data_IF_894087872064
#
_entry.id   IF_894087872064
#
_cell.length_a   1.000
_cell.length_b   1.000
_cell.length_c   1.000
_cell.angle_alpha   90.00
_cell.angle_beta   90.00
_cell.angle_gamma   90.00
#
_symmetry.space_group_name_H-M   'P 1'
#
loop_
_entity.id
_entity.type
_entity.pdbx_description
1 polymer ?
#
# COMPACT_ATOMS: atom_id res chain seq x y z
N UNK A 1 20.65 -38.78 13.29
CA UNK A 1 19.60 -37.67 13.66
C UNK A 1 17.90 -38.21 12.79
N UNK A 2 17.01 -38.42 12.89
CA UNK A 2 16.09 -38.77 12.46
C UNK A 2 15.81 -37.25 11.01
N UNK A 3 15.71 -37.54 10.13
CA UNK A 3 15.01 -36.68 9.34
C UNK A 3 13.15 -36.32 9.18
N UNK A 4 13.17 -35.31 9.42
CA UNK A 4 11.45 -34.69 9.50
C UNK A 4 11.12 -35.20 7.77
N UNK A 5 9.80 -35.51 8.07
CA UNK A 5 9.30 -36.25 6.76
C UNK A 5 8.17 -34.70 5.93
N UNK A 6 9.13 -33.77 5.63
CA UNK A 6 8.32 -32.86 5.10
C UNK A 6 7.21 -33.27 3.58
N UNK A 7 6.30 -32.29 3.08
CA UNK A 7 5.92 -32.26 2.04
C UNK A 7 6.52 -32.35 0.77
N UNK A 8 7.45 -33.07 -0.11
CA UNK A 8 8.61 -32.47 -0.93
C UNK A 8 7.42 -31.25 -1.91
N UNK A 9 6.17 -31.77 -2.20
CA UNK A 9 5.50 -30.73 -3.32
C UNK A 9 5.36 -29.08 -2.39
N UNK A 10 5.34 -29.07 -1.36
CA UNK A 10 5.02 -27.80 -0.58
C UNK A 10 6.02 -27.34 -0.37
N UNK A 11 7.61 -28.41 -0.12
CA UNK A 11 8.50 -27.30 -0.48
C UNK A 11 8.98 -26.39 -1.20
N UNK A 12 8.30 -27.16 -2.70
CA UNK A 12 8.81 -26.99 -3.95
C UNK A 12 7.53 -25.57 -4.38
N UNK A 13 6.68 -25.68 -3.88
CA UNK A 13 5.43 -24.29 -4.13
C UNK A 13 5.86 -23.41 -3.10
N UNK A 14 6.10 -23.70 -1.88
CA UNK A 14 7.10 -22.55 -1.10
C UNK A 14 8.03 -21.65 -2.08
N UNK A 15 9.15 -22.06 -2.27
CA UNK A 15 10.10 -22.23 -2.88
C UNK A 15 9.90 -21.46 -4.51
N UNK A 16 8.90 -21.56 -4.71
CA UNK A 16 8.20 -21.20 -6.64
C UNK A 16 7.89 -19.69 -5.83
N UNK A 17 6.52 -20.01 -4.86
CA UNK A 17 5.96 -18.97 -3.94
C UNK A 17 7.30 -17.43 -3.74
N UNK A 18 7.95 -17.65 -3.42
CA UNK A 18 9.22 -16.94 -2.91
C UNK A 18 10.54 -16.38 -3.95
N UNK A 19 9.44 -17.11 -4.95
CA UNK A 19 10.79 -16.63 -6.12
C UNK A 19 12.17 -16.67 -6.64
N UNK A 20 12.40 -18.04 -5.56
CA UNK A 20 13.96 -18.36 -5.04
C UNK A 20 14.34 -19.66 -6.26
N UNK A 21 15.63 -19.59 -6.81
CA UNK A 21 16.00 -20.71 -7.35
C UNK A 21 16.42 -22.20 -6.06
N UNK A 22 17.10 -23.10 -6.40
CA UNK A 22 17.60 -24.18 -4.97
C UNK A 22 18.73 -23.73 -4.63
N UNK A 23 19.90 -22.78 -5.27
CA UNK A 23 20.77 -22.32 -4.97
C UNK A 23 20.92 -21.29 -4.00
N UNK A 24 20.17 -20.63 -4.61
CA UNK A 24 19.19 -19.30 -3.59
C UNK A 24 18.53 -19.52 -2.21
N UNK A 25 18.00 -20.45 -2.66
CA UNK A 25 17.49 -21.37 -0.55
C UNK A 25 18.33 -21.92 -0.02
N UNK A 26 19.14 -22.85 -0.89
CA UNK A 26 20.29 -23.76 -0.30
C UNK A 26 21.68 -22.20 0.80
N UNK A 27 21.45 -21.17 -0.07
CA UNK A 27 22.26 -20.13 0.42
C UNK A 27 21.44 -19.40 1.93
N UNK A 28 20.60 -19.29 1.50
CA UNK A 28 19.46 -18.41 2.94
C UNK A 28 19.54 -19.78 3.81
N UNK A 29 19.13 -21.26 3.75
CA UNK A 29 19.31 -22.50 5.19
C UNK A 29 20.74 -22.37 5.19
N UNK A 30 21.88 -21.56 4.94
CA UNK A 30 23.23 -22.64 5.59
C UNK A 30 24.01 -23.45 4.80
N UNK A 31 23.48 -23.64 3.93
CA UNK A 31 23.42 -24.78 2.84
C UNK A 31 24.62 -24.34 1.15
N UNK A 32 25.10 -23.21 1.74
CA UNK A 32 25.47 -22.10 -0.24
C UNK A 32 26.32 -23.37 -0.75
N UNK A 33 27.22 -23.96 -0.47
CA UNK A 33 28.04 -25.45 -1.04
C UNK A 33 27.46 -26.52 -1.43
N UNK A 34 25.79 -26.31 -0.98
CA UNK A 34 25.41 -28.13 -1.50
C UNK A 34 23.77 -27.60 -2.12
N UNK A 35 23.52 -26.92 -2.93
CA UNK A 35 22.44 -26.56 -3.34
C UNK A 35 21.83 -28.22 -4.11
N UNK A 36 22.26 -28.92 -4.02
CA UNK A 36 21.74 -30.69 -4.54
C UNK A 36 20.92 -30.70 -3.41
N UNK A 37 21.23 -30.66 -2.01
CA UNK A 37 20.62 -31.09 -1.04
C UNK A 37 18.69 -30.88 -0.69
N UNK A 38 19.15 -29.50 -1.39
CA UNK A 38 17.64 -28.46 -1.50
C UNK A 38 16.90 -29.74 -2.71
N UNK A 39 17.61 -29.79 -4.02
CA UNK A 39 16.71 -30.50 -4.91
C UNK A 39 16.59 -31.99 -4.20
N UNK A 40 17.17 -32.51 -3.25
CA UNK A 40 16.80 -34.07 -2.44
C UNK A 40 15.72 -33.78 -1.93
N UNK A 41 15.67 -32.86 -1.40
CA UNK A 41 14.53 -32.77 -0.52
C UNK A 41 13.15 -32.21 -1.38
N UNK A 42 13.30 -31.40 -2.95
CA UNK A 42 12.17 -31.27 -3.30
C UNK A 42 12.00 -32.49 -3.62
N UNK A 43 12.79 -33.67 -3.90
CA UNK A 43 12.47 -34.94 -4.93
C UNK A 43 12.06 -36.00 -3.75
N UNK A 44 12.39 -35.71 -2.48
CA UNK A 44 11.82 -36.82 -1.69
C UNK A 44 12.41 -38.04 -1.34
N UNK A 45 14.00 -37.68 -1.75
CA UNK A 45 15.18 -38.24 -1.76
C UNK A 45 15.95 -38.60 -0.67
N UNK A 46 15.63 -37.39 0.12
CA UNK A 46 16.17 -37.02 1.43
C UNK A 46 15.03 -36.26 2.21
N UNK A 47 15.49 -36.03 3.23
CA UNK A 47 14.78 -35.74 4.36
C UNK A 47 15.61 -34.38 5.47
N UNK A 48 15.01 -32.89 5.45
CA UNK A 48 15.34 -32.54 6.56
C UNK A 48 15.61 -32.76 7.65
N UNK A 49 16.84 -32.23 8.88
CA UNK A 49 16.69 -32.61 10.12
C UNK A 49 15.36 -31.96 10.59
N UNK A 50 15.06 -31.31 11.99
CA UNK A 50 13.66 -30.52 12.10
C UNK A 50 14.30 -29.02 12.43
N UNK A 51 15.65 -29.02 12.68
CA UNK A 51 16.71 -27.45 12.73
C UNK A 51 16.85 -26.81 10.97
N UNK A 52 16.89 -27.65 9.92
CA UNK A 52 17.06 -27.24 8.72
C UNK A 52 15.36 -27.08 8.36
N UNK A 53 14.48 -27.46 8.44
CA UNK A 53 12.63 -27.23 8.34
C UNK A 53 12.20 -26.14 8.89
N UNK A 54 12.94 -26.03 10.32
CA UNK A 54 13.06 -24.70 10.49
C UNK A 54 13.20 -23.19 9.83
N UNK A 55 14.70 -23.82 9.44
CA UNK A 55 15.28 -22.42 8.46
C UNK A 55 14.65 -22.42 7.41
N UNK A 56 13.99 -23.47 6.75
CA UNK A 56 13.25 -23.71 5.32
C UNK A 56 12.03 -22.92 5.64
N UNK A 57 11.26 -22.93 6.52
CA UNK A 57 10.06 -22.20 6.51
C UNK A 57 10.38 -20.84 6.99
N UNK A 58 11.43 -20.50 7.77
CA UNK A 58 11.84 -18.78 7.88
C UNK A 58 12.37 -18.23 6.88
N UNK A 59 13.57 -19.29 5.68
CA UNK A 59 13.64 -18.65 4.80
C UNK A 59 12.81 -18.35 3.03
N UNK A 60 11.80 -19.15 3.52
CA UNK A 60 10.27 -19.26 2.85
C UNK A 60 9.12 -18.18 3.02
N UNK A 61 9.19 -17.88 4.12
CA UNK A 61 8.52 -17.25 5.11
C UNK A 61 7.08 -17.65 4.88
N UNK A 62 6.82 -19.11 5.77
CA UNK A 62 5.77 -19.20 5.55
C UNK A 62 5.66 -20.18 7.04
N UNK A 63 4.23 -20.45 7.70
CA UNK A 63 4.80 -21.37 8.64
C UNK A 63 5.00 -23.17 8.63
N UNK A 64 5.64 -22.95 9.68
CA UNK A 64 6.45 -24.22 9.87
C UNK A 64 5.48 -25.12 9.63
N UNK A 65 4.40 -25.61 9.77
CA UNK A 65 3.12 -26.43 9.46
C UNK A 65 2.61 -26.38 8.10
N UNK A 66 3.53 -25.57 7.58
CA UNK A 66 2.76 -25.83 5.87
C UNK A 66 3.56 -26.79 5.17
N UNK A 67 4.81 -26.99 5.71
CA UNK A 67 5.38 -28.07 5.39
C UNK A 67 5.16 -29.57 5.53
N UNK A 68 3.83 -29.31 6.54
CA UNK A 68 3.67 -30.76 6.42
C UNK A 68 1.81 -30.92 5.93
N UNK A 69 1.59 -30.51 5.16
CA UNK A 69 0.06 -29.99 4.90
C UNK A 69 0.01 -30.83 3.42
N UNK A 70 -0.74 -31.59 2.93
CA UNK A 70 -1.54 -32.55 2.06
C UNK A 70 -0.88 -31.80 1.07
N UNK A 71 -1.36 -30.15 0.53
CA UNK A 71 -1.73 -29.70 -0.59
C UNK A 71 -1.69 -28.02 0.22
N UNK A 72 -1.02 -27.43 -1.20
CA UNK A 72 -0.51 -26.10 -0.90
C UNK A 72 -1.67 -25.28 -0.49
N UNK A 73 -1.62 -24.15 0.59
CA UNK A 73 -3.01 -23.75 1.13
C UNK A 73 -4.10 -22.97 0.18
N UNK A 74 -5.15 -22.89 0.15
CA UNK A 74 -5.61 -22.07 -0.86
C UNK A 74 -5.64 -20.53 0.20
N UNK A 75 -4.84 -19.71 -0.18
CA UNK A 75 -5.03 -18.49 0.23
C UNK A 75 -5.54 -17.27 -0.80
N UNK A 76 -7.17 -17.43 -0.40
CA UNK A 76 -7.69 -16.69 -1.33
C UNK A 76 -8.09 -15.76 0.16
N UNK A 77 -7.42 -14.34 -0.72
CA UNK A 77 -7.31 -13.13 -0.26
C UNK A 77 -9.04 -12.66 0.01
N UNK A 78 -9.64 -12.10 0.85
CA UNK A 78 -10.79 -11.30 0.74
C UNK A 78 -11.02 -10.03 0.33
N UNK A 79 -10.10 -9.61 -0.90
CA UNK A 79 -9.95 -8.77 -1.18
C UNK A 79 -10.16 -8.80 -2.70
N UNK A 80 -10.35 -7.67 -3.70
CA UNK A 80 -10.59 -7.91 -5.29
C UNK A 80 -8.94 -7.53 -5.74
N UNK A 81 -8.71 -8.29 -6.85
CA UNK A 81 -7.32 -7.61 -7.04
C UNK A 81 -7.73 -6.89 -8.87
N UNK A 82 -7.45 -5.70 -8.27
CA UNK A 82 -7.70 -4.84 -9.41
C UNK A 82 -6.20 -3.97 -10.41
N UNK A 83 -5.12 -5.05 -9.85
CA UNK A 83 -4.10 -4.39 -10.39
C UNK A 83 -3.85 -4.80 -11.84
N UNK A 84 -3.60 -3.77 -12.86
CA UNK A 84 -3.41 -3.82 -14.20
C UNK A 84 -2.19 -5.09 -14.68
N UNK A 85 -2.42 -6.01 -14.78
CA UNK A 85 -1.16 -6.75 -14.34
C UNK A 85 -1.86 -8.05 -15.62
N UNK A 86 -0.99 -8.49 -16.38
CA UNK A 86 -1.09 -9.45 -17.40
C UNK A 86 -1.82 -11.03 -16.65
N UNK A 87 -2.91 -11.11 -17.68
CA UNK A 87 -3.89 -12.29 -16.88
C UNK A 87 -3.33 -13.75 -16.62
N UNK A 88 -2.28 -13.87 -16.68
CA UNK A 88 -1.61 -15.12 -16.63
C UNK A 88 -0.57 -14.64 -14.93
N UNK A 89 -1.07 -13.30 -14.74
CA UNK A 89 -0.01 -13.05 -13.45
C UNK A 89 -1.18 -12.33 -12.61
N UNK A 90 -2.33 -12.67 -13.14
CA UNK A 90 -3.70 -11.98 -11.88
C UNK A 90 -3.62 -12.81 -10.65
N UNK A 91 -4.48 -12.61 -9.30
CA UNK A 91 -4.30 -13.42 -8.40
C UNK A 91 -2.70 -14.01 -7.72
N UNK A 92 -2.15 -13.67 -8.43
CA UNK A 92 -0.50 -14.45 -7.59
C UNK A 92 0.06 -13.26 -7.18
N UNK A 93 0.43 -13.06 -5.66
CA UNK A 93 0.76 -12.32 -4.88
C UNK A 93 2.37 -12.76 -4.88
N UNK A 94 3.03 -11.68 -4.06
CA UNK A 94 4.25 -11.98 -3.88
C UNK A 94 4.11 -12.30 -2.22
N UNK A 95 5.05 -12.98 -1.38
CA UNK A 95 5.00 -13.22 0.08
C UNK A 95 4.82 -11.65 1.03
N UNK A 96 5.28 -11.10 0.41
CA UNK A 96 5.58 -9.44 0.75
C UNK A 96 4.19 -8.94 0.86
N UNK A 97 3.74 -9.38 -0.36
CA UNK A 97 2.52 -8.37 -0.21
C UNK A 97 1.34 -9.01 0.37
N UNK A 98 1.27 -10.67 0.23
CA UNK A 98 0.31 -11.14 1.19
C UNK A 98 0.47 -11.30 2.61
N UNK A 99 1.84 -10.95 2.92
CA UNK A 99 2.06 -11.00 5.13
C UNK A 99 2.02 -9.30 5.13
N UNK A 100 1.72 -8.47 4.28
CA UNK A 100 1.00 -6.40 4.55
C UNK A 100 -0.48 -6.81 4.34
N UNK A 101 -0.92 -7.84 3.71
CA UNK A 101 -1.58 -7.73 3.36
C UNK A 101 -3.07 -8.35 4.52
N UNK A 102 -2.24 -9.75 5.32
CA UNK A 102 -2.70 -9.97 6.23
C UNK A 102 -2.65 -9.44 7.19
N UNK A 103 -1.50 -8.82 7.59
CA UNK A 103 -1.61 -7.76 8.54
C UNK A 103 -2.58 -6.80 8.73
N UNK A 104 -2.44 -5.70 7.43
CA UNK A 104 -3.75 -5.00 8.03
C UNK A 104 -4.73 -5.73 7.84
N UNK A 105 -5.43 -6.62 7.40
CA UNK A 105 -6.91 -7.48 8.02
C UNK A 105 -6.55 -7.56 9.13
N UNK A 106 -5.97 -8.01 9.86
CA UNK A 106 -5.73 -8.62 11.07
C UNK A 106 -5.70 -7.34 11.88
N UNK A 107 -5.21 -6.04 11.63
CA UNK A 107 -5.55 -4.42 11.86
C UNK A 107 -7.01 -4.26 12.03
N UNK A 108 -7.41 -4.35 10.64
CA UNK A 108 -9.05 -3.70 10.38
C UNK A 108 -10.05 -4.49 11.06
N UNK A 109 -9.51 -6.09 11.26
CA UNK A 109 -10.68 -7.19 12.11
C UNK A 109 -10.67 -6.32 13.31
N UNK A 110 -9.53 -6.22 14.22
CA UNK A 110 -9.50 -5.72 15.40
C UNK A 110 -10.12 -4.41 15.88
N UNK A 111 -9.64 -3.61 15.03
CA UNK A 111 -10.38 -1.80 15.22
C UNK A 111 -11.90 -2.04 14.84
N UNK A 112 -12.45 -2.95 14.16
CA UNK A 112 -13.78 -3.01 14.22
C UNK A 112 -14.56 -3.35 15.53
N UNK A 113 -13.53 -4.67 15.28
CA UNK A 113 -14.37 -5.72 16.58
C UNK A 113 -14.57 -4.66 17.93
N UNK A 114 -13.12 -4.10 18.02
CA UNK A 114 -13.09 -3.41 19.20
C UNK A 114 -13.52 -2.14 19.01
N UNK A 115 -13.97 -1.02 17.73
CA UNK A 115 -15.07 0.09 17.77
C UNK A 115 -16.80 -0.25 17.96
N UNK A 116 -17.07 -1.13 17.34
CA UNK A 116 -18.41 -2.25 17.63
C UNK A 116 -19.04 -2.16 18.91
N UNK A 117 -17.83 -2.82 19.82
CA UNK A 117 -18.06 -3.06 21.31
C UNK A 117 -18.09 -2.11 22.25
N UNK A 118 -17.16 -0.83 21.96
CA UNK A 118 -17.43 0.36 22.13
C UNK A 118 -18.60 1.41 21.76
N UNK A 119 -19.48 0.75 20.90
CA UNK A 119 -20.77 1.10 20.53
C UNK A 119 -20.45 2.67 19.89
N UNK A 120 -18.99 2.43 18.56
CA UNK A 120 -19.06 3.48 17.65
C UNK A 120 -20.28 3.51 16.24
N UNK A 121 -20.55 4.74 15.96
CA UNK A 121 -21.50 4.63 14.97
C UNK A 121 -20.69 4.48 13.76
N UNK A 122 -21.16 3.69 12.94
CA UNK A 122 -21.06 3.42 11.45
C UNK A 122 -20.29 4.80 10.71
N UNK A 123 -19.30 5.19 9.90
CA UNK A 123 -18.70 6.31 8.89
C UNK A 123 -19.99 6.17 7.95
N UNK A 124 -20.23 6.99 7.86
CA UNK A 124 -21.56 7.11 6.63
C UNK A 124 -21.02 8.12 5.19
N UNK A 125 -20.00 8.07 5.62
CA UNK A 125 -19.24 8.59 3.84
C UNK A 125 -18.50 7.06 3.07
N UNK A 126 -18.09 5.88 4.19
CA UNK A 126 -18.42 4.12 3.58
C UNK A 126 -19.27 4.23 2.13
N UNK A 127 -18.72 3.45 1.19
CA UNK A 127 -19.82 2.79 0.11
C UNK A 127 -20.76 3.72 -0.13
N UNK A 128 -20.83 4.97 0.25
CA UNK A 128 -21.82 6.20 -0.08
C UNK A 128 -22.29 6.70 -1.71
N UNK A 129 -21.31 6.25 -2.83
CA UNK A 129 -21.17 6.97 -3.74
C UNK A 129 -21.61 5.58 -4.89
N UNK A 130 -21.96 5.29 -6.11
CA UNK A 130 -21.82 4.12 -6.94
C UNK A 130 -20.98 4.63 -8.35
N UNK A 131 -21.27 3.36 -8.62
CA UNK A 131 -20.13 3.39 -10.36
C UNK A 131 -20.94 4.43 -10.99
N UNK A 132 -21.99 5.29 -11.02
CA UNK A 132 -22.41 6.01 -11.91
C UNK A 132 -22.92 7.40 -11.67
N UNK A 133 -21.98 7.87 -10.58
CA UNK A 133 -21.72 8.73 -9.82
C UNK A 133 -20.38 10.02 -10.44
N UNK A 134 -20.73 10.64 -10.69
CA UNK A 134 -19.62 11.67 -11.08
C UNK A 134 -18.20 12.20 -10.46
N UNK A 135 -16.84 12.08 -10.85
CA UNK A 135 -15.87 12.38 -10.32
C UNK A 135 -16.13 13.23 -8.81
N UNK A 136 -16.29 14.59 -9.64
CA UNK A 136 -16.81 15.62 -9.06
C UNK A 136 -17.57 15.88 -7.77
N UNK A 137 -18.40 15.00 -8.27
CA UNK A 137 -19.70 14.87 -6.60
C UNK A 137 -18.89 14.38 -5.61
N UNK A 138 -18.07 13.06 -6.05
CA UNK A 138 -17.51 12.40 -5.03
C UNK A 138 -16.03 12.93 -4.55
N UNK A 139 -15.82 13.92 -5.19
CA UNK A 139 -14.59 14.38 -4.57
C UNK A 139 -14.48 15.62 -3.96
N UNK A 140 -15.97 16.45 -4.08
CA UNK A 140 -16.46 16.92 -3.22
C UNK A 140 -16.97 16.65 -1.98
N UNK A 141 -17.41 16.00 -2.01
CA UNK A 141 -17.47 14.91 -0.48
C UNK A 141 -16.75 14.36 0.40
N UNK A 142 -15.68 13.71 -0.35
CA UNK A 142 -14.44 13.26 0.17
C UNK A 142 -13.38 15.14 0.94
N UNK A 143 -13.59 15.77 -0.09
CA UNK A 143 -13.25 17.31 0.35
C UNK A 143 -13.72 18.00 1.56
N UNK A 144 -15.18 17.30 1.76
CA UNK A 144 -15.89 18.12 2.64
C UNK A 144 -16.20 17.25 4.15
N UNK A 145 -15.70 16.02 3.63
CA UNK A 145 -15.54 15.09 4.92
C UNK A 145 -14.54 15.01 5.95
N UNK A 146 -13.17 15.20 5.05
CA UNK A 146 -11.88 15.21 5.44
C UNK A 146 -11.77 16.71 5.89
N UNK A 147 -12.49 17.60 5.36
CA UNK A 147 -12.13 19.07 5.93
C UNK A 147 -10.69 19.69 5.03
N UNK A 148 -10.48 19.37 4.17
CA UNK A 148 -9.76 19.61 3.12
C UNK A 148 -9.92 20.73 2.31
N UNK A 149 -9.27 22.07 2.51
CA UNK A 149 -9.01 22.90 1.58
C UNK A 149 -8.88 22.74 -0.11
N UNK A 150 -9.64 24.28 -0.81
CA UNK A 150 -8.91 24.34 -2.29
C UNK A 150 -7.75 24.71 -2.59
N UNK A 151 -6.77 24.21 -3.24
CA UNK A 151 -6.60 23.00 -3.22
C UNK A 151 -6.32 22.26 -2.31
N UNK A 152 -6.33 21.00 -2.27
CA UNK A 152 -5.62 20.21 -1.00
C UNK A 152 -4.38 20.76 -0.53
N UNK A 153 -3.32 21.09 -1.60
CA UNK A 153 -2.09 21.64 -1.57
C UNK A 153 -1.82 23.00 -0.47
N UNK A 154 -2.78 23.63 -0.87
CA UNK A 154 -2.89 25.57 -0.20
C UNK A 154 -1.77 25.74 0.78
N UNK A 155 -2.22 24.71 1.84
CA UNK A 155 -1.23 25.10 3.25
C UNK A 155 0.30 24.22 3.35
N UNK A 156 0.46 23.41 2.08
CA UNK A 156 1.60 22.86 2.17
C UNK A 156 2.76 23.30 1.63
N UNK A 157 3.83 23.06 2.14
CA UNK A 157 5.49 24.11 2.11
C UNK A 157 6.26 23.23 1.01
N UNK A 158 5.60 21.72 0.99
CA UNK A 158 6.13 20.63 0.08
C UNK A 158 5.55 19.60 0.05
N UNK A 159 6.15 18.82 -0.57
CA UNK A 159 5.35 17.15 -0.91
C UNK A 159 4.99 16.52 0.52
N UNK A 160 6.16 16.18 1.27
CA UNK A 160 6.24 15.72 2.41
C UNK A 160 5.10 15.94 3.40
N UNK A 161 5.01 17.65 3.15
CA UNK A 161 3.69 17.87 4.22
C UNK A 161 2.60 17.72 3.38
N UNK A 162 2.35 17.87 2.02
CA UNK A 162 1.29 17.30 1.69
C UNK A 162 0.71 16.13 1.59
N UNK A 163 1.58 15.17 1.64
CA UNK A 163 1.52 13.64 2.17
C UNK A 163 0.62 13.47 3.22
N UNK A 164 1.48 14.61 4.22
CA UNK A 164 1.24 13.97 6.07
C UNK A 164 -0.09 14.90 6.39
N UNK A 165 -0.45 16.13 5.08
CA UNK A 165 -1.44 16.41 5.90
C UNK A 165 -3.23 16.12 5.48
N UNK A 166 -2.94 14.94 4.62
CA UNK A 166 -3.47 14.26 3.86
C UNK A 166 -3.89 13.18 4.60
N UNK A 167 -2.80 12.28 4.96
CA UNK A 167 -2.98 11.39 6.03
C UNK A 167 -3.75 11.76 7.20
N UNK A 168 -2.94 12.86 7.75
CA UNK A 168 -3.51 13.25 9.07
C UNK A 168 -5.01 13.66 8.92
N UNK A 169 -5.76 14.14 7.86
CA UNK A 169 -7.35 14.66 7.63
C UNK A 169 -8.15 13.23 7.44
N UNK A 170 -7.24 12.56 6.82
CA UNK A 170 -7.76 10.75 6.88
C UNK A 170 -8.13 10.23 7.97
N UNK A 171 -7.01 10.33 8.66
CA UNK A 171 -7.30 9.55 10.41
C UNK A 171 -8.13 10.26 11.17
N UNK A 172 -8.20 11.63 11.07
CA UNK A 172 -9.19 12.59 11.51
C UNK A 172 -10.27 12.26 11.31
N UNK A 173 -11.34 11.85 10.14
CA UNK A 173 -12.51 11.40 9.85
C UNK A 173 -12.03 9.32 10.38
N UNK A 174 -11.64 9.23 10.74
CA UNK A 174 -11.64 7.69 10.66
C UNK A 174 -11.09 6.99 10.26
N UNK A 175 -9.93 7.34 8.93
CA UNK A 175 -10.03 6.25 7.93
C UNK A 175 -8.12 5.75 8.77
N UNK A 176 -7.69 4.87 8.59
CA UNK A 176 -6.70 4.08 8.98
C UNK A 176 -5.71 4.15 7.87
N UNK A 177 -4.58 4.89 7.72
CA UNK A 177 -3.57 5.01 6.93
C UNK A 177 -2.07 4.38 7.68
N UNK A 178 -2.16 3.22 6.33
CA UNK A 178 -0.88 2.69 6.70
C UNK A 178 0.24 2.95 5.76
N UNK A 179 1.34 3.22 5.75
CA UNK A 179 2.33 3.15 4.79
C UNK A 179 4.02 2.63 4.96
N UNK A 180 4.52 1.44 4.70
CA UNK A 180 5.14 0.93 4.99
C UNK A 180 6.13 0.30 3.26
N UNK A 181 7.30 0.29 3.22
CA UNK A 181 8.09 -0.08 1.88
C UNK A 181 8.70 -1.13 2.29
N UNK A 182 8.51 -2.18 2.92
CA UNK A 182 8.97 -3.08 3.54
C UNK A 182 7.53 -4.35 4.32
N UNK A 183 7.56 -5.24 4.07
CA UNK A 183 6.62 -6.72 4.62
C UNK A 183 6.84 -6.28 6.39
N UNK A 184 5.96 -6.31 7.05
CA UNK A 184 6.25 -6.29 8.68
C UNK A 184 6.76 -5.11 9.42
N UNK A 185 7.75 -5.73 9.42
CA UNK A 185 9.05 -5.10 10.14
C UNK A 185 10.41 -5.82 10.03
N UNK A 186 10.61 -6.54 8.70
CA UNK A 186 11.78 -7.23 7.96
C UNK A 186 12.06 -6.02 6.77
N UNK A 187 13.15 -5.19 7.30
CA UNK A 187 13.24 -3.63 6.33
C UNK A 187 14.31 -4.65 4.78
N UNK A 188 14.32 -5.82 5.26
CA UNK A 188 14.96 -6.35 3.86
C UNK A 188 14.34 -6.96 2.99
N UNK A 189 12.83 -6.97 3.21
CA UNK A 189 11.67 -7.56 2.38
C UNK A 189 11.52 -6.59 2.18
N UNK A 190 11.35 -6.04 1.17
CA UNK A 190 11.10 -4.73 0.54
C UNK A 190 10.31 -5.10 -0.56
N UNK A 191 8.91 -4.07 -0.11
CA UNK A 191 7.84 -3.97 -1.10
C UNK A 191 8.09 -3.53 -2.81
N UNK A 192 7.24 -4.24 -3.86
CA UNK A 192 7.48 -3.70 -5.17
C UNK A 192 6.23 -2.79 -5.87
N UNK A 193 7.04 -1.49 -5.68
CA UNK A 193 5.89 -0.98 -6.54
C UNK A 193 5.30 -1.55 -8.00
N UNK A 194 6.14 -1.73 -8.39
CA UNK A 194 5.78 -2.70 -9.88
C UNK A 194 4.54 -3.45 -9.65
N UNK A 195 4.54 -4.33 -8.63
CA UNK A 195 3.69 -5.06 -8.00
C UNK A 195 1.97 -4.66 -7.56
N UNK A 196 2.45 -3.09 -6.83
CA UNK A 196 1.05 -2.88 -6.49
C UNK A 196 1.82 -1.18 -5.85
N UNK A 197 0.54 -0.65 -5.84
CA UNK A 197 1.42 0.99 -5.15
C UNK A 197 0.12 1.28 -3.67
N UNK A 198 -0.98 0.67 -3.99
CA UNK A 198 -2.02 0.62 -2.90
C UNK A 198 -3.51 -0.25 -2.41
N UNK A 199 -3.25 -0.42 -1.69
CA UNK A 199 -4.84 -1.25 -1.33
C UNK A 199 -5.93 -0.29 -0.50
N UNK A 200 -6.83 -0.79 -0.37
CA UNK A 200 -8.53 -0.41 0.25
C UNK A 200 -9.26 -1.25 0.95
N UNK A 201 -9.21 -1.17 2.08
CA UNK A 201 -10.62 -2.08 3.13
C UNK A 201 -11.30 -1.42 3.31
N UNK A 202 -12.68 -1.91 2.77
CA UNK A 202 -14.21 -0.98 2.70
C UNK A 202 -14.84 -1.56 4.25
N UNK A 203 -15.11 -0.95 5.32
CA UNK A 203 -15.90 -1.00 5.99
C UNK A 203 -16.15 0.26 6.98
N UNK A 204 -17.38 -0.13 7.42
CA UNK A 204 -18.30 1.52 7.81
C UNK A 204 -17.39 1.61 9.41
N UNK A 205 -17.13 0.85 10.19
CA UNK A 205 -16.19 0.84 11.12
C UNK A 205 -14.93 0.92 10.92
N UNK A 206 -14.05 0.56 11.08
CA UNK A 206 -12.68 0.57 10.35
C UNK A 206 -12.61 0.40 9.29
N UNK A 207 -12.42 1.39 8.32
CA UNK A 207 -11.60 1.75 6.71
C UNK A 207 -10.41 1.95 7.07
N UNK A 208 -9.77 1.36 5.96
CA UNK A 208 -8.23 1.34 6.07
C UNK A 208 -7.62 1.69 4.30
N UNK A 209 -6.65 2.20 4.53
CA UNK A 209 -5.97 2.28 3.46
C UNK A 209 -4.67 1.99 3.84
N UNK A 210 -4.17 1.30 2.39
CA UNK A 210 -2.53 1.21 2.74
C UNK A 210 -1.76 1.51 1.59
N UNK A 211 -0.67 2.39 1.82
CA UNK A 211 0.48 2.43 0.84
C UNK A 211 1.69 2.20 0.82
N UNK A 212 2.49 2.03 -0.20
CA UNK A 212 3.39 1.72 -0.48
C UNK A 212 4.59 2.45 -0.72
N UNK A 213 5.61 3.07 0.56
CA UNK A 213 5.99 3.65 1.44
C UNK A 213 7.40 4.11 0.15
N UNK A 214 7.54 2.56 -1.10
CA UNK A 214 8.61 2.55 -1.96
C UNK A 214 8.18 3.70 -2.85
N UNK A 215 7.33 4.04 -2.93
CA UNK A 215 6.24 4.87 -4.30
C UNK A 215 7.14 6.02 -3.49
N UNK A 216 7.43 6.56 -4.68
CA UNK A 216 7.94 8.87 -4.96
C UNK A 216 6.46 9.11 -3.92
N UNK A 217 7.23 10.09 -3.44
CA UNK A 217 6.04 11.24 -2.80
C UNK A 217 4.54 11.75 -3.48
N UNK A 218 4.97 11.93 -4.32
CA UNK A 218 3.59 12.14 -5.50
C UNK A 218 2.91 10.69 -5.84
N UNK A 219 3.98 10.32 -6.25
CA UNK A 219 3.10 8.53 -6.53
C UNK A 219 2.18 8.25 -5.21
N UNK A 220 2.87 8.52 -3.64
CA UNK A 220 2.21 8.44 -2.26
C UNK A 220 0.61 8.88 -2.48
N UNK A 221 0.57 10.54 -2.69
CA UNK A 221 -0.23 11.17 -2.69
C UNK A 221 -1.51 10.97 -3.51
N UNK A 222 -1.28 10.76 -4.81
CA UNK A 222 -2.39 10.06 -6.07
C UNK A 222 -2.67 8.68 -5.31
N UNK A 223 -2.10 7.87 -5.18
CA UNK A 223 -2.34 6.34 -4.53
C UNK A 223 -2.98 6.57 -3.07
N UNK A 224 -2.98 7.30 -2.79
CA UNK A 224 -4.03 7.87 -1.02
C UNK A 224 -5.54 8.71 -1.55
N UNK A 225 -5.35 9.34 -1.98
CA UNK A 225 -6.57 9.92 -3.07
C UNK A 225 -7.54 8.96 -3.92
N UNK A 226 -6.76 8.29 -4.66
CA UNK A 226 -7.02 7.01 -5.42
C UNK A 226 -8.19 5.99 -4.41
N UNK A 227 -7.34 5.37 -3.29
CA UNK A 227 -7.62 4.77 -2.60
C UNK A 227 -9.27 4.92 -1.22
N UNK A 228 -8.88 6.69 -1.26
CA UNK A 228 -10.08 7.29 -0.99
C UNK A 228 -10.99 7.17 -1.51
N UNK A 229 -11.40 6.96 -2.65
CA UNK A 229 -12.30 6.54 -4.11
C UNK A 229 -13.00 5.40 -3.75
N UNK A 230 -11.77 4.51 -3.51
CA UNK A 230 -12.21 3.31 -3.38
C UNK A 230 -13.47 2.79 -2.08
N UNK A 231 -13.02 3.43 -0.78
CA UNK A 231 -13.98 4.21 0.19
C UNK A 231 -15.02 4.60 0.13
N UNK A 232 -15.03 5.10 -0.54
CA UNK A 232 -16.00 6.49 -1.04
C UNK A 232 -17.09 5.37 -1.91
N UNK A 233 -17.01 4.65 -3.08
CA UNK A 233 -17.60 3.61 -3.77
C UNK A 233 -17.95 2.34 -3.13
N UNK A 234 -17.31 2.59 -1.34
CA UNK A 234 -17.76 1.10 -1.10
C UNK A 234 -17.11 -0.14 -1.52
N UNK A 235 -16.03 -0.09 -2.41
CA UNK A 235 -15.23 -1.30 -3.26
C UNK A 235 -14.00 -1.65 -2.31
N UNK A 236 -13.42 -2.75 -1.88
CA UNK A 236 -12.09 -3.25 -1.17
C UNK A 236 -11.44 -3.75 -2.81
N UNK A 237 -10.06 -3.49 -2.67
CA UNK A 237 -8.97 -4.27 -3.59
C UNK A 237 -7.86 -3.39 -2.84
N UNK A 238 -7.05 -4.23 -3.90
CA UNK A 238 -5.28 -4.32 -4.55
C UNK A 238 -5.51 -3.37 -5.47
N UNK A 239 -4.44 -2.03 -5.57
CA UNK A 239 -4.59 -1.62 -6.95
C UNK A 239 -3.13 -1.34 -7.24
N UNK A 240 -2.93 -0.59 -8.49
CA UNK A 240 -2.02 -0.09 -8.98
C UNK A 240 -2.42 0.94 -10.07
N UNK A 241 -2.43 2.26 -9.12
CA UNK A 241 -3.19 3.05 -9.95
C UNK A 241 -1.68 3.76 -11.23
N UNK A 242 -2.00 3.41 -12.29
CA UNK A 242 -1.16 4.36 -13.61
C UNK A 242 -1.76 5.31 -13.72
N UNK A 243 -0.83 6.43 -14.35
CA UNK A 243 -1.20 7.80 -14.80
C UNK A 243 -0.92 7.87 -16.27
N UNK A 244 -0.76 6.39 -17.00
CA UNK A 244 -0.47 6.15 -18.29
C UNK A 244 -1.75 7.02 -18.86
N UNK A 245 -0.89 7.49 -19.76
CA UNK A 245 -2.32 8.01 -20.95
C UNK A 245 -3.05 7.39 -21.83
N UNK A 246 -2.72 5.61 -21.72
CA UNK A 246 -3.50 4.50 -22.37
C UNK A 246 -4.88 4.48 -21.75
N UNK A 247 -5.76 4.38 -22.27
CA UNK A 247 -7.40 3.78 -22.35
C UNK A 247 -6.92 2.60 -22.63
N UNK A 248 -6.20 1.63 -21.28
CA UNK A 248 -6.04 0.35 -21.67
C UNK A 248 -7.45 -0.23 -21.66
N UNK A 249 -7.81 -0.97 -23.01
CA UNK A 249 -9.02 -1.84 -22.86
C UNK A 249 -8.95 -3.03 -21.75
N UNK A 250 -9.92 -2.61 -20.28
CA UNK A 250 -9.85 -3.57 -19.43
C UNK A 250 -9.39 -3.17 -18.15
N UNK A 251 -9.70 -1.58 -17.96
CA UNK A 251 -9.55 -1.05 -16.98
C UNK A 251 -10.88 -1.17 -16.37
N UNK A 252 -11.06 -1.42 -15.41
CA UNK A 252 -12.58 -1.53 -14.95
C UNK A 252 -13.11 -0.37 -14.29
N UNK A 253 -14.36 -0.33 -14.67
CA UNK A 253 -15.26 0.99 -14.64
C UNK A 253 -14.96 1.55 -13.50
N UNK A 254 -14.41 1.12 -11.92
CA UNK A 254 -14.45 1.36 -10.90
C UNK A 254 -13.55 1.99 -10.55
N UNK A 255 -11.86 1.45 -11.26
CA UNK A 255 -10.43 2.02 -11.52
C UNK A 255 -10.54 3.15 -12.44
N UNK A 256 -11.06 2.92 -13.31
CA UNK A 256 -11.38 4.78 -14.19
C UNK A 256 -12.40 5.58 -13.16
N UNK A 257 -13.52 5.36 -12.63
CA UNK A 257 -13.67 6.46 -11.82
C UNK A 257 -12.67 6.58 -10.46
N UNK A 258 -12.33 5.97 -9.66
CA UNK A 258 -11.29 6.13 -8.66
C UNK A 258 -10.21 7.33 -9.36
N UNK A 259 -9.27 6.82 -10.68
CA UNK A 259 -8.39 7.42 -10.69
C UNK A 259 -8.76 8.75 -11.16
N UNK A 260 -10.31 8.92 -11.71
CA UNK A 260 -10.24 10.52 -11.99
C UNK A 260 -11.32 11.32 -10.99
N UNK A 261 -11.29 10.70 -10.15
CA UNK A 261 -11.89 11.05 -8.07
C UNK A 261 -10.52 11.56 -7.82
N UNK A 262 -9.67 10.92 -7.71
CA UNK A 262 -7.85 11.36 -7.15
C UNK A 262 -7.52 12.59 -8.00
N UNK A 263 -7.59 12.79 -9.56
CA UNK A 263 -7.34 14.14 -10.35
C UNK A 263 -8.46 14.96 -9.94
N UNK A 264 -9.55 14.47 -10.01
CA UNK A 264 -10.08 15.61 -9.01
C UNK A 264 -10.29 16.36 -7.99
N UNK A 265 -9.93 15.54 -6.96
CA UNK A 265 -9.57 15.63 -5.68
C UNK A 265 -8.05 16.72 -5.72
N UNK A 266 -7.48 16.20 -6.48
CA UNK A 266 -6.21 16.72 -5.57
C UNK A 266 -6.12 17.83 -6.85
N UNK A 267 -6.37 17.58 -8.18
CA UNK A 267 -6.83 19.44 -9.35
C UNK A 267 -7.84 18.93 -9.58
N UNK A 268 -8.85 20.19 -8.61
CA UNK A 268 -9.65 20.54 -8.66
C UNK A 268 -9.80 21.09 -10.60
N UNK A 269 -10.53 20.66 -11.37
CA UNK A 269 -10.51 20.98 -12.96
C UNK A 269 -11.04 22.58 -13.45
N UNK A 270 -11.78 23.34 -12.52
CA UNK A 270 -12.31 24.50 -12.80
C UNK A 270 -10.88 25.13 -11.93
N UNK A 271 -10.05 25.21 -10.98
CA UNK A 271 -9.07 25.43 -10.24
C UNK A 271 -7.86 25.47 -11.88
N UNK A 272 -7.64 24.34 -11.76
CA UNK A 272 -6.81 23.65 -12.71
C UNK A 272 -7.12 25.07 -14.20
N UNK A 273 -8.30 25.32 -15.04
CA UNK A 273 -8.67 25.82 -16.28
C UNK A 273 -8.33 27.25 -16.14
N UNK A 274 -8.94 27.95 -14.84
CA UNK A 274 -8.19 29.29 -13.96
C UNK A 274 -6.96 29.43 -14.40
N UNK A 275 -6.06 28.58 -13.88
CA UNK A 275 -4.25 28.55 -13.83
C UNK A 275 -3.70 27.99 -15.13
N UNK A 276 -4.59 27.54 -15.99
CA UNK A 276 -4.10 27.41 -17.25
C UNK A 276 -3.51 28.02 -17.98
N UNK A 277 -2.32 29.06 -18.01
CA UNK A 277 -1.77 30.06 -18.60
C UNK A 277 -1.72 29.87 -20.54
N UNK A 278 -1.43 30.79 -21.17
CA UNK A 278 -1.49 31.05 -22.69
C UNK A 278 -0.14 30.91 -22.86
N UNK A 279 0.81 29.89 -22.49
CA UNK A 279 2.00 30.13 -22.43
C UNK A 279 2.49 29.22 -23.78
N UNK A 280 3.31 28.86 -24.82
CA UNK A 280 3.32 28.18 -25.85
C UNK A 280 3.98 26.79 -25.20
N UNK A 281 4.85 26.71 -24.21
CA UNK A 281 5.02 25.50 -23.72
C UNK A 281 4.67 24.66 -22.71
N UNK A 282 3.67 23.59 -23.38
CA UNK A 282 2.90 22.94 -22.28
C UNK A 282 3.80 21.92 -21.29
N UNK A 283 4.83 21.79 -21.26
CA UNK A 283 5.50 20.76 -20.29
C UNK A 283 6.20 21.69 -19.08
N UNK A 284 6.33 22.74 -19.82
CA UNK A 284 6.48 24.13 -18.40
C UNK A 284 5.38 24.09 -17.80
N UNK A 285 4.51 24.96 -18.13
CA UNK A 285 3.23 24.59 -17.35
C UNK A 285 2.85 23.67 -16.67
N UNK A 286 2.94 22.73 -17.82
CA UNK A 286 2.51 21.18 -16.19
C UNK A 286 3.39 20.99 -14.95
N UNK A 287 4.78 21.97 -15.15
CA UNK A 287 5.42 21.66 -14.53
C UNK A 287 5.87 22.76 -12.75
N UNK A 288 5.15 23.77 -14.03
CA UNK A 288 4.60 24.69 -13.09
C UNK A 288 3.41 24.53 -11.48
N UNK A 289 2.29 24.15 -12.46
CA UNK A 289 1.48 23.92 -11.78
C UNK A 289 1.92 22.85 -11.09
N UNK A 290 2.23 21.53 -11.38
CA UNK A 290 2.29 20.46 -10.49
C UNK A 290 3.33 20.56 -9.32
N UNK A 291 4.00 21.58 -9.25
CA UNK A 291 4.84 22.70 -8.17
C UNK A 291 3.95 22.99 -7.08
N UNK A 292 2.98 23.25 -7.91
CA UNK A 292 1.38 24.62 -6.97
C UNK A 292 0.69 23.46 -6.54
N UNK A 293 0.14 22.66 -7.39
CA UNK A 293 -0.68 21.52 -6.30
C UNK A 293 0.00 20.36 -6.02
N UNK A 294 1.44 20.75 -5.55
CA UNK A 294 2.13 19.36 -5.01
C UNK A 294 1.94 17.95 -5.33
N UNK A 295 1.39 18.13 -7.04
CA UNK A 295 1.45 16.13 -7.69
C UNK A 295 2.67 16.39 -8.62
N UNK A 296 2.74 14.97 -8.81
CA UNK A 296 3.47 14.64 -10.25
C UNK A 296 2.63 15.89 -11.79
N UNK A 297 3.86 15.90 -12.59
CA UNK A 297 3.55 16.74 -13.95
C UNK A 297 2.62 15.78 -14.49
N UNK A 298 2.71 14.46 -14.64
CA UNK A 298 1.41 13.40 -15.40
C UNK A 298 0.06 13.61 -14.58
N UNK A 299 0.35 14.17 -13.30
CA UNK A 299 -1.01 14.24 -12.93
C UNK A 299 -2.25 15.67 -13.58
N UNK A 300 -1.01 16.50 -13.91
CA UNK A 300 -1.56 17.62 -14.34
C UNK A 300 -1.32 17.69 -15.96
N UNK A 301 -1.06 16.71 -16.45
CA UNK A 301 -1.05 16.60 -17.91
C UNK A 301 -2.22 15.86 -18.76
N UNK A 302 -2.62 14.06 -17.86
CA UNK A 302 -3.35 13.73 -17.91
C UNK A 302 -5.04 14.69 -17.33
N UNK A 303 -4.72 15.52 -16.54
CA UNK A 303 -5.89 15.89 -15.89
C UNK A 303 -6.40 17.57 -17.30
N UNK A 304 -5.78 18.05 -17.73
CA UNK A 304 -5.62 19.01 -18.99
C UNK A 304 -6.41 18.54 -19.98
N UNK A 305 -6.28 17.27 -20.05
CA UNK A 305 -6.77 16.48 -21.59
C UNK A 305 -8.54 16.31 -20.98
N UNK A 306 -8.18 15.57 -19.39
CA UNK A 306 -9.89 15.27 -19.41
C UNK A 306 -10.73 16.80 -19.01
N UNK A 307 -10.19 18.04 -18.99
CA UNK A 307 -10.71 19.05 -19.11
C UNK A 307 -11.22 19.64 -20.45
N UNK A 308 -10.19 19.47 -21.09
CA UNK A 308 -9.66 19.57 -22.91
C UNK A 308 -9.32 20.89 -22.57
N UNK A 309 -8.45 21.26 -21.76
CA UNK A 309 -7.10 21.92 -22.18
C UNK A 309 -6.23 21.68 -23.45
N UNK A 310 -6.20 20.38 -23.36
CA UNK A 310 -5.39 20.04 -24.01
C UNK A 310 -5.49 18.85 -25.08
N UNK A 311 -5.28 18.71 -26.51
CA UNK A 311 -5.53 17.83 -27.29
C UNK A 311 -4.77 16.71 -26.83
N UNK A 312 -4.85 15.26 -27.12
CA UNK A 312 -4.35 14.12 -27.18
C UNK A 312 -2.84 14.17 -27.40
N UNK A 313 -2.49 14.45 -28.60
CA UNK A 313 -1.78 14.41 -29.11
C UNK A 313 -0.50 15.25 -28.51
N UNK A 314 -0.59 16.65 -27.82
CA UNK A 314 -0.17 17.24 -27.17
C UNK A 314 0.39 16.73 -25.38
N UNK A 315 -0.53 16.12 -25.21
CA UNK A 315 -0.49 15.09 -23.74
C UNK A 315 0.42 13.92 -24.01
N UNK A 316 0.60 13.32 -24.76
CA UNK A 316 1.55 12.14 -25.13
C UNK A 316 2.95 12.95 -25.51
N UNK A 317 2.92 14.24 -26.13
CA UNK A 317 4.15 14.58 -26.86
C UNK A 317 5.19 15.24 -25.24
N UNK A 318 4.22 16.16 -24.40
CA UNK A 318 4.83 16.48 -23.16
C UNK A 318 4.76 15.33 -22.29
N UNK A 319 4.26 14.17 -22.04
CA UNK A 319 4.47 13.19 -21.37
C UNK A 319 5.99 12.25 -21.59
N UNK A 320 6.36 12.16 -22.73
CA UNK A 320 7.08 11.67 -23.39
C UNK A 320 8.91 12.29 -22.97
N UNK A 321 8.71 13.60 -22.86
CA UNK A 321 9.66 14.09 -22.62
C UNK A 321 9.68 14.89 -21.20
N UNK A 322 8.73 14.17 -20.65
CA UNK A 322 8.75 14.51 -19.00
C UNK A 322 9.50 12.87 -18.42
N UNK A 323 9.11 11.86 -18.97
CA UNK A 323 9.46 11.09 -18.72
C UNK A 323 10.93 10.90 -18.98
N UNK A 324 11.22 11.37 -20.27
CA UNK A 324 12.87 11.25 -20.62
C UNK A 324 14.05 11.95 -19.71
N UNK A 325 13.65 13.42 -19.24
CA UNK A 325 13.65 14.74 -17.95
C UNK A 325 14.06 13.82 -16.51
N UNK A 326 13.04 13.00 -16.54
CA UNK A 326 12.89 12.21 -15.10
C UNK A 326 13.96 10.83 -15.09
N UNK A 327 14.35 10.46 -16.18
CA UNK A 327 15.23 9.34 -16.26
C UNK A 327 16.88 10.13 -16.54
N UNK A 328 16.58 11.56 -16.82
CA UNK A 328 18.35 11.95 -16.82
C UNK A 328 18.59 12.14 -15.50
N UNK A 329 17.41 12.93 -14.68
CA UNK A 329 17.54 13.72 -13.46
C UNK A 329 17.45 12.97 -12.14
N UNK A 330 17.11 11.59 -12.75
CA UNK A 330 16.71 10.49 -11.39
C UNK A 330 17.72 10.82 -10.40
N UNK A 331 17.09 11.30 -8.80
CA UNK A 331 18.40 11.31 -7.79
C UNK A 331 18.75 9.79 -7.36
N UNK A 332 20.23 9.84 -7.42
CA UNK A 332 20.70 8.61 -6.43
C UNK A 332 19.65 7.99 -4.99
N UNK A 333 19.34 7.23 -4.92
CA UNK A 333 18.68 7.08 -3.49
C UNK A 333 19.52 7.51 -2.62
N UNK A 334 18.35 8.48 -1.96
CA UNK A 334 19.34 8.66 0.06
C UNK A 334 19.07 7.51 0.82
N UNK A 335 20.12 7.01 0.90
CA UNK A 335 20.49 5.64 2.03
C UNK A 335 20.54 6.30 3.42
N UNK A 336 19.21 6.78 3.71
CA UNK A 336 19.00 7.65 5.37
C UNK A 336 18.83 6.55 5.94
N UNK A 337 19.32 6.30 6.76
CA UNK A 337 18.66 5.34 8.35
C UNK A 337 17.50 6.15 8.84
N UNK A 338 16.36 5.73 8.53
CA UNK A 338 14.84 6.10 9.21
C UNK A 338 15.52 5.87 10.84
N UNK A 339 14.16 7.08 11.19
CA UNK A 339 13.77 7.12 12.49
C UNK A 339 13.21 5.86 13.24
N UNK A 340 13.26 5.18 14.10
CA UNK A 340 12.74 3.83 14.02
C UNK A 340 10.99 4.23 14.40
N UNK A 341 10.45 5.44 15.62
CA UNK A 341 9.47 5.88 16.05
C UNK A 341 8.92 6.30 15.06
N UNK A 342 9.36 7.19 13.82
CA UNK A 342 8.69 7.54 12.86
C UNK A 342 8.14 6.46 11.90
N UNK A 343 9.06 5.77 11.70
CA UNK A 343 8.80 4.43 11.11
C UNK A 343 7.52 3.80 11.22
N UNK A 344 7.75 3.42 12.81
CA UNK A 344 6.72 2.53 13.47
C UNK A 344 5.39 2.75 13.63
N UNK A 345 5.31 5.12 13.45
CA UNK A 345 3.99 5.33 13.03
C UNK A 345 3.33 5.66 11.97
N UNK A 346 3.86 5.41 10.75
CA UNK A 346 3.72 5.26 9.53
C UNK A 346 3.56 3.98 9.31
N UNK A 347 3.93 3.07 9.83
CA UNK A 347 3.80 1.46 9.20
C UNK A 347 2.08 1.25 10.05
N UNK A 348 2.05 1.73 10.92
CA UNK A 348 0.68 1.49 11.89
C UNK A 348 -0.50 2.84 12.02
N UNK A 349 0.00 3.83 11.29
CA UNK A 349 -1.29 4.92 11.40
C UNK A 349 -1.08 5.48 13.24
N UNK A 350 -1.48 6.94 13.40
CA UNK A 350 -1.42 7.66 14.45
C UNK A 350 -3.02 6.99 14.90
N UNK A 351 -3.79 6.74 14.48
CA UNK A 351 -5.17 6.48 14.72
C UNK A 351 -5.20 5.16 14.92
N UNK A 352 -4.95 4.41 14.46
CA UNK A 352 -4.76 2.58 15.20
C UNK A 352 -3.65 2.79 16.13
N UNK A 353 -2.66 3.28 15.91
CA UNK A 353 -1.79 3.66 17.44
C UNK A 353 -2.81 3.65 18.66
N UNK A 354 -3.83 5.13 18.82
CA UNK A 354 -4.22 5.26 19.53
C UNK A 354 -5.16 5.14 20.39
N UNK A 355 -6.01 4.32 18.90
CA UNK A 355 -6.90 3.11 19.45
C UNK A 355 -6.47 2.10 20.48
N UNK A 356 -5.06 1.46 20.06
CA UNK A 356 -4.41 0.12 20.64
C UNK A 356 -4.07 0.63 21.80
N UNK A 357 -3.97 2.03 22.11
CA UNK A 357 -3.31 2.56 23.72
C UNK A 357 -4.40 3.11 24.33
N UNK A 358 -5.70 3.31 23.72
CA UNK A 358 -6.52 3.55 24.59
C UNK A 358 -7.26 1.60 25.38
N UNK A 359 -7.63 1.08 24.22
CA UNK A 359 -7.84 -0.38 24.46
C UNK A 359 -6.80 -0.79 25.91
N UNK A 360 -5.28 -0.84 25.74
CA UNK A 360 -4.68 -1.17 26.87
C UNK A 360 -4.94 -0.38 27.95
N UNK A 361 -5.12 0.70 28.33
CA UNK A 361 -5.49 1.50 29.29
C UNK A 361 -6.78 0.95 30.13
N UNK A 362 -7.84 0.50 28.89
CA UNK A 362 -9.02 0.43 29.29
C UNK A 362 -8.89 -1.73 30.38
N UNK A 363 -7.77 -1.46 29.96
CA UNK A 363 -7.90 -3.27 30.06
C UNK A 363 -8.28 -4.52 28.93
N UNK A 364 -8.60 -4.19 27.84
CA UNK A 364 -9.38 -4.51 26.81
C UNK A 364 -9.01 -5.42 25.94
N UNK A 365 -7.68 -5.05 26.08
CA UNK A 365 -6.50 -5.38 24.85
C UNK A 365 -5.35 -6.06 25.69
N UNK A 366 -4.58 -6.76 25.75
CA UNK A 366 -3.01 -7.76 26.48
C UNK A 366 -2.29 -7.09 25.68
N UNK A 367 -0.90 -6.69 26.91
CA UNK A 367 0.07 -6.30 26.17
C UNK A 367 0.71 -6.86 25.10
N UNK A 368 0.65 -8.27 25.15
CA UNK A 368 1.19 -9.45 23.90
C UNK A 368 0.16 -8.94 22.89
N UNK A 369 -1.15 -9.04 22.90
CA UNK A 369 -1.75 -8.44 21.80
C UNK A 369 -1.38 -6.96 21.19
N UNK A 370 -1.36 -5.98 21.78
CA UNK A 370 -1.18 -5.10 21.43
C UNK A 370 0.65 -5.26 20.48
N UNK A 371 1.29 -5.34 20.98
CA UNK A 371 2.88 -6.02 20.43
C UNK A 371 2.35 -6.61 19.07
N UNK A 372 1.90 -7.72 19.09
CA UNK A 372 1.77 -8.38 17.70
C UNK A 372 0.67 -7.24 16.63
N UNK A 373 -0.12 -6.83 17.05
CA UNK A 373 -0.82 -5.56 16.00
C UNK A 373 0.48 -5.04 16.02
N UNK A 374 0.93 -4.39 16.63
CA UNK A 374 1.81 -3.24 16.12
C UNK A 374 2.99 -3.98 15.39
N UNK A 375 3.57 -5.23 15.59
CA UNK A 375 4.89 -6.08 15.00
C UNK A 375 5.53 -5.12 15.47
N UNK A 376 5.72 -5.43 16.51
CA UNK A 376 6.77 -4.95 17.41
C UNK A 376 7.56 -6.03 18.83
N UNK A 377 8.58 -6.07 19.44
CA UNK A 377 8.63 -6.80 20.45
C UNK A 377 7.95 -5.81 21.87
N UNK A 378 7.36 -6.97 23.03
CA UNK A 378 6.54 -6.14 24.40
C UNK A 378 7.30 -5.33 25.33
N UNK A 379 8.50 -5.46 25.01
CA UNK A 379 9.95 -4.60 25.80
C UNK A 379 9.96 -3.03 24.80
N UNK A 380 9.74 -3.19 23.32
CA UNK A 380 9.41 -1.80 22.73
C UNK A 380 8.21 -1.39 22.78
N UNK A 381 6.98 -1.77 23.31
CA UNK A 381 6.18 -1.37 23.31
C UNK A 381 5.81 -0.25 24.63
N UNK A 382 6.56 -0.67 25.55
CA UNK A 382 6.71 0.01 26.69
C UNK A 382 7.33 1.04 26.88
N UNK A 383 8.76 1.29 25.90
CA UNK A 383 9.16 2.16 25.58
C UNK A 383 8.52 3.03 24.94
N UNK A 384 7.29 2.66 23.59
CA UNK A 384 6.96 3.49 23.18
C UNK A 384 5.60 4.13 23.72
N UNK A 385 4.89 3.38 25.18
CA UNK A 385 3.65 4.36 25.64
C UNK A 385 4.68 5.08 26.85
N UNK A 386 5.97 4.94 27.33
CA UNK A 386 6.04 5.66 28.03
C UNK A 386 6.84 7.36 27.67
N UNK A 387 7.07 7.12 26.25
CA UNK A 387 7.72 8.51 25.52
C UNK A 387 6.52 9.18 24.99
N UNK A 388 5.27 8.39 25.19
CA UNK A 388 4.07 9.59 24.78
C UNK A 388 3.17 9.88 26.33
N UNK A 389 3.89 9.20 27.15
CA UNK A 389 3.28 9.98 28.61
C UNK A 389 4.35 11.47 29.18
N UNK A 390 5.37 11.58 28.18
CA UNK A 390 5.94 12.99 28.52
C UNK A 390 6.36 13.67 27.29
N UNK A 391 5.37 13.77 26.29
CA UNK A 391 4.82 14.21 25.30
C UNK A 391 3.93 14.50 24.63
#
# INVERSE_FOLDING_TARGET
MDGVKINPLLLQWARQRAGLSNEQLAKKVGLAQKPEVVRAWEAGSAQPTFRQTQALARALHIPLGYLFLSEPPTTALPVTDFRTLPEAERGKFSPELEDVLNDALRKHDWLREWRTQEGATPLPFVGRFVAGDTPEKIAQDIRQVLDLPIPPARDAKSWNEHLRLLVRHAEEAGIIVLQSGFALSDTHRTLSVKEFRGFALTDEYAPLVFINARDSVAGRIFTLAHELGHLWTGTSGISNPTLEPTMSPGTGSIERLCNQVAAELLVPGELLTQRWGRQPNTLEIAQELAKQFRVSVFVILIRAYEVNLLPWESVQSAYAQAQQEAREFAPESERGGGDFYRTLRNRNGRLLMQEIITALRQGSLLYQGAARLLNIHPQTLETVLQQRLTG
#
